data_IF_504208453878
#
_entry.id   IF_504208453878
#
_cell.length_a   1.000
_cell.length_b   1.000
_cell.length_c   1.000
_cell.angle_alpha   90.00
_cell.angle_beta   90.00
_cell.angle_gamma   90.00
#
_symmetry.space_group_name_H-M   'P 1'
#
loop_
_entity.id
_entity.type
_entity.pdbx_description
1 polymer ?
#
# COMPACT_ATOMS: atom_id res chain seq x y z
N UNK A 1 8.95 -22.16 18.30
CA UNK A 1 10.27 -21.78 18.50
C UNK A 1 11.22 -20.89 16.76
N UNK A 2 11.17 -21.06 16.13
CA UNK A 2 11.47 -20.30 14.93
C UNK A 2 10.25 -19.08 15.03
N UNK A 3 9.76 -18.92 14.84
CA UNK A 3 8.41 -17.91 14.84
C UNK A 3 9.06 -16.53 15.51
N UNK A 4 9.76 -16.67 16.65
CA UNK A 4 10.62 -14.93 17.67
C UNK A 4 11.59 -15.20 16.62
N UNK A 5 12.39 -15.60 15.70
CA UNK A 5 13.47 -15.26 14.90
C UNK A 5 13.28 -14.55 14.12
N UNK A 6 12.10 -14.91 13.62
CA UNK A 6 11.44 -14.61 11.97
C UNK A 6 10.88 -13.16 12.44
N UNK A 7 9.92 -12.81 13.11
CA UNK A 7 9.51 -11.60 13.87
C UNK A 7 10.68 -10.40 13.77
N UNK A 8 11.61 -11.10 14.56
CA UNK A 8 12.99 -10.00 14.78
C UNK A 8 13.14 -9.72 13.42
N UNK A 9 13.55 -10.68 12.75
CA UNK A 9 14.62 -10.59 11.21
C UNK A 9 14.14 -9.68 10.56
N UNK A 10 15.09 -8.34 10.46
CA UNK A 10 15.18 -7.12 9.87
C UNK A 10 15.83 -7.08 8.77
N UNK A 11 15.87 -6.89 7.11
CA UNK A 11 16.52 -6.63 6.33
C UNK A 11 17.85 -5.96 6.36
N UNK A 12 18.96 -6.51 6.20
CA UNK A 12 19.74 -5.45 6.58
C UNK A 12 21.00 -5.07 5.29
N UNK A 13 21.55 -4.10 4.98
CA UNK A 13 22.56 -3.85 3.32
C UNK A 13 23.67 -4.65 3.63
N UNK A 14 23.76 -5.62 4.53
CA UNK A 14 25.32 -6.23 4.58
C UNK A 14 24.62 -7.49 3.88
N UNK A 15 23.41 -7.70 4.23
CA UNK A 15 23.51 -8.75 3.13
C UNK A 15 23.10 -8.67 1.35
N UNK A 16 23.10 -9.88 0.45
CA UNK A 16 22.37 -9.91 -0.54
C UNK A 16 21.39 -8.97 -1.01
N UNK A 17 21.34 -8.35 -1.52
CA UNK A 17 20.06 -7.95 -2.22
C UNK A 17 18.90 -8.81 -2.25
N UNK A 18 17.75 -8.47 -2.33
CA UNK A 18 16.97 -9.41 -2.35
C UNK A 18 16.77 -10.88 -1.97
N UNK A 19 17.82 -11.31 -0.77
CA UNK A 19 17.82 -12.71 -0.90
C UNK A 19 16.81 -13.39 -0.92
N UNK A 20 16.51 -14.80 -0.50
CA UNK A 20 15.07 -15.45 -0.08
C UNK A 20 14.70 -15.00 1.60
N UNK A 21 15.69 -14.37 2.18
CA UNK A 21 14.76 -14.33 3.51
C UNK A 21 14.51 -12.51 3.03
N UNK A 22 15.21 -11.75 2.75
CA UNK A 22 14.49 -10.78 2.08
C UNK A 22 13.05 -10.40 1.93
N UNK A 23 13.05 -11.26 0.80
CA UNK A 23 11.91 -11.60 0.23
C UNK A 23 10.52 -12.18 0.70
N UNK A 24 11.09 -13.27 1.40
CA UNK A 24 9.93 -13.05 2.78
C UNK A 24 9.32 -12.56 3.62
N UNK A 25 10.35 -11.59 3.97
CA UNK A 25 10.10 -9.91 4.58
C UNK A 25 9.11 -9.32 4.18
N UNK A 26 9.77 -8.93 3.14
CA UNK A 26 8.72 -8.16 2.24
C UNK A 26 7.02 -8.99 1.87
N UNK A 27 7.07 -9.70 1.55
CA UNK A 27 6.05 -10.68 0.92
C UNK A 27 5.17 -10.66 2.42
N UNK A 28 5.61 -11.22 3.33
CA UNK A 28 4.88 -10.92 4.79
C UNK A 28 4.06 -9.72 5.60
N UNK A 29 5.25 -8.75 4.92
CA UNK A 29 4.80 -7.27 5.56
C UNK A 29 3.61 -6.93 4.39
N UNK A 30 3.82 -7.14 2.92
CA UNK A 30 2.51 -6.80 2.11
C UNK A 30 1.56 -7.62 2.58
N UNK A 31 1.42 -9.17 2.77
CA UNK A 31 0.30 -9.81 2.82
C UNK A 31 -0.45 -9.14 3.85
N UNK A 32 0.15 -8.78 5.36
CA UNK A 32 -0.17 -8.48 6.58
C UNK A 32 -0.94 -7.26 6.37
N UNK A 33 -0.24 -6.29 5.40
CA UNK A 33 -1.43 -4.58 5.27
C UNK A 33 -2.37 -5.08 4.43
N UNK A 34 -2.61 -6.14 3.59
CA UNK A 34 -3.56 -5.90 2.74
C UNK A 34 -4.57 -6.70 3.30
N UNK A 35 -4.14 -7.17 4.34
CA UNK A 35 -5.39 -7.96 5.53
C UNK A 35 -5.89 -7.22 6.12
N UNK A 36 -5.05 -6.06 6.24
CA UNK A 36 -5.29 -4.46 7.29
C UNK A 36 -6.59 -4.18 6.76
N UNK A 37 -6.07 -3.98 5.39
CA UNK A 37 -6.85 -2.96 4.55
C UNK A 37 -8.13 -3.87 4.53
N UNK A 38 -8.18 -4.95 4.17
CA UNK A 38 -9.34 -5.45 3.60
C UNK A 38 -10.63 -6.04 5.03
N UNK A 39 -10.02 -6.01 6.41
CA UNK A 39 -10.97 -5.90 7.51
C UNK A 39 -11.12 -4.42 7.92
N UNK A 40 -10.62 -3.69 7.62
CA UNK A 40 -10.78 -1.86 7.85
C UNK A 40 -11.81 -2.12 6.74
N UNK A 41 -12.01 -2.36 5.33
CA UNK A 41 -13.05 -1.81 4.51
C UNK A 41 -14.03 -2.74 5.07
N UNK A 42 -14.21 -3.97 5.98
CA UNK A 42 -15.30 -4.45 5.85
C UNK A 42 -15.87 -3.49 7.15
N UNK A 43 -15.44 -3.19 8.11
CA UNK A 43 -15.66 -2.90 9.29
C UNK A 43 -16.55 -1.42 8.74
N UNK A 44 -16.21 -0.85 7.68
CA UNK A 44 -16.76 0.52 7.02
C UNK A 44 -17.96 0.61 6.60
N UNK A 45 -17.48 -0.92 5.69
CA UNK A 45 -19.08 -1.35 5.16
C UNK A 45 -20.07 -1.20 6.07
N UNK A 46 -19.63 -2.23 7.46
CA UNK A 46 -20.82 -2.18 8.08
C UNK A 46 -21.29 -1.34 8.48
N UNK A 47 -20.69 -0.42 9.23
CA UNK A 47 -21.24 0.79 10.07
C UNK A 47 -21.67 1.74 9.00
N UNK A 48 -21.74 2.20 7.48
CA UNK A 48 -22.54 2.16 6.33
C UNK A 48 -23.52 1.79 6.48
N UNK A 49 -23.83 0.30 6.46
CA UNK A 49 -25.09 -0.51 6.56
C UNK A 49 -26.13 0.23 7.38
N UNK A 50 -25.46 0.02 9.16
CA UNK A 50 -26.01 0.72 10.21
C UNK A 50 -26.97 1.81 10.14
N UNK A 51 -25.97 2.49 9.33
CA UNK A 51 -26.61 4.11 9.42
C UNK A 51 -27.72 4.18 8.91
N UNK A 52 -27.50 3.47 7.13
CA UNK A 52 -28.05 3.72 6.19
C UNK A 52 -29.67 3.33 6.93
N UNK A 53 -29.78 2.63 7.98
CA UNK A 53 -30.90 1.98 8.57
C UNK A 53 -31.71 2.43 9.33
N UNK A 54 -30.77 3.12 10.64
CA UNK A 54 -31.28 4.25 11.15
C UNK A 54 -31.56 5.37 11.14
N UNK A 55 -31.27 6.28 10.28
CA UNK A 55 -31.50 7.79 9.62
C UNK A 55 -32.91 7.94 8.77
N UNK A 56 -33.95 7.98 8.94
CA UNK A 56 -34.99 8.02 8.77
C UNK A 56 -35.43 9.31 8.19
N UNK A 57 -35.07 10.95 8.83
CA UNK A 57 -34.84 11.55 8.10
C UNK A 57 -34.31 12.59 7.46
N UNK A 58 -35.38 13.54 6.76
CA UNK A 58 -34.35 14.16 5.28
C UNK A 58 -33.46 14.70 5.44
N UNK A 59 -32.83 15.30 6.84
CA UNK A 59 -31.85 16.21 6.80
C UNK A 59 -30.85 15.26 6.96
N UNK A 60 -30.60 14.14 7.64
CA UNK A 60 -30.21 13.29 8.22
C UNK A 60 -29.88 12.30 6.75
N UNK A 61 -30.58 11.97 6.38
CA UNK A 61 -30.17 11.21 4.94
C UNK A 61 -29.26 12.85 3.89
N UNK A 62 -29.54 13.45 4.39
CA UNK A 62 -28.34 14.59 3.02
C UNK A 62 -26.82 14.53 3.70
N UNK A 63 -26.73 14.47 4.88
CA UNK A 63 -26.03 14.46 5.36
C UNK A 63 -25.13 13.31 5.28
N UNK A 64 -25.81 11.83 5.59
CA UNK A 64 -25.57 10.53 5.32
C UNK A 64 -25.11 10.16 4.01
N UNK A 65 -25.92 10.64 2.85
CA UNK A 65 -25.48 10.83 1.78
C UNK A 65 -24.04 11.42 1.23
N UNK A 66 -23.30 12.02 2.35
CA UNK A 66 -22.33 13.18 1.94
C UNK A 66 -20.88 12.22 2.61
N UNK A 67 -21.52 11.93 3.81
CA UNK A 67 -21.13 10.78 4.57
C UNK A 67 -20.01 9.59 3.48
N UNK A 68 -21.28 8.94 3.14
CA UNK A 68 -21.47 7.52 2.15
C UNK A 68 -19.95 8.08 0.82
N UNK A 69 -20.49 9.38 0.89
CA UNK A 69 -20.01 9.45 -0.83
C UNK A 69 -18.46 9.90 0.21
N UNK A 70 -17.71 10.16 0.52
CA UNK A 70 -16.58 10.22 1.55
C UNK A 70 -16.42 8.78 1.76
N UNK A 71 -16.59 8.31 2.14
CA UNK A 71 -16.79 6.68 2.71
C UNK A 71 -16.57 6.00 1.38
N UNK A 72 -17.33 6.20 0.20
CA UNK A 72 -16.99 5.65 -1.35
C UNK A 72 -15.66 5.67 -1.41
N UNK A 73 -15.05 7.03 -1.16
CA UNK A 73 -13.95 7.33 -2.19
C UNK A 73 -12.19 6.82 -1.37
N UNK A 74 -13.01 6.97 0.10
CA UNK A 74 -11.92 6.06 0.77
C UNK A 74 -11.67 4.72 0.58
N UNK A 75 -13.04 3.93 0.06
CA UNK A 75 -13.08 2.57 -0.11
C UNK A 75 -12.64 2.66 -1.59
N UNK A 76 -12.25 3.29 -2.86
CA UNK A 76 -11.82 3.73 -3.83
C UNK A 76 -10.46 3.44 -3.62
N UNK A 77 -10.17 4.17 -3.07
CA UNK A 77 -8.55 4.49 -2.69
C UNK A 77 -7.76 3.33 -2.06
N UNK A 78 -8.54 2.89 -1.15
CA UNK A 78 -7.69 1.33 -0.43
C UNK A 78 -7.92 0.47 -1.29
N UNK A 79 -8.87 0.30 -1.94
CA UNK A 79 -9.01 -0.80 -3.64
C UNK A 79 -8.16 -0.73 -4.18
N UNK A 80 -7.49 0.46 -4.61
CA UNK A 80 -6.52 1.14 -5.82
C UNK A 80 -5.11 0.79 -4.71
N UNK A 81 -5.28 0.76 -3.37
CA UNK A 81 -3.89 0.52 -2.58
C UNK A 81 -3.75 -1.27 -2.77
N UNK A 82 -4.57 -1.42 -2.66
CA UNK A 82 -4.91 -3.20 -2.33
C UNK A 82 -4.29 -3.51 -4.09
N UNK A 83 -4.73 -3.35 -4.94
CA UNK A 83 -3.93 -3.78 -6.07
C UNK A 83 -2.83 -3.45 -6.68
N UNK A 84 -1.94 -2.47 -6.29
CA UNK A 84 -0.45 -2.30 -5.73
C UNK A 84 -0.17 -3.03 -4.98
N UNK A 85 -0.62 -3.54 -3.69
CA UNK A 85 0.28 -4.52 -3.10
C UNK A 85 0.31 -5.78 -3.72
N UNK A 86 -0.63 -5.76 -4.55
CA UNK A 86 -1.04 -7.19 -5.19
C UNK A 86 0.08 -7.30 -6.64
N UNK A 87 0.54 -6.11 -7.25
CA UNK A 87 1.06 -5.83 -8.29
C UNK A 87 3.00 -6.00 -7.69
N UNK A 88 2.90 -5.77 -6.24
CA UNK A 88 4.35 -6.05 -5.63
C UNK A 88 4.59 -7.33 -5.18
N UNK A 89 3.43 -8.74 -4.40
CA UNK A 89 3.49 -9.49 -4.17
C UNK A 89 3.79 -10.23 -5.75
N UNK A 90 2.88 -9.93 -6.88
CA UNK A 90 3.55 -10.40 -8.17
C UNK A 90 4.97 -10.40 -8.67
N UNK A 91 5.72 -9.13 -8.43
CA UNK A 91 7.01 -9.28 -8.92
C UNK A 91 8.28 -9.74 -7.38
N UNK A 92 7.41 -9.94 -6.51
CA UNK A 92 8.30 -11.14 -5.30
C UNK A 92 8.60 -12.42 -5.98
N UNK A 93 7.15 -12.82 -6.41
CA UNK A 93 7.53 -14.09 -7.16
C UNK A 93 7.99 -14.08 -8.48
N UNK A 94 7.97 -12.92 -9.31
CA UNK A 94 8.81 -13.01 -10.58
C UNK A 94 10.49 -12.40 -10.06
N UNK A 95 10.48 -11.97 -9.26
CA UNK A 95 11.87 -11.86 -9.09
C UNK A 95 12.38 -10.45 -9.09
N UNK A 96 11.76 -9.59 -9.63
CA UNK A 96 11.85 -8.49 -9.88
C UNK A 96 11.50 -6.92 -8.65
N UNK A 97 10.78 -7.39 -7.72
CA UNK A 97 10.38 -6.55 -6.39
C UNK A 97 12.09 -6.01 -5.96
N UNK A 98 11.91 -4.57 -5.98
CA UNK A 98 13.18 -4.20 -4.88
C UNK A 98 13.51 -3.37 -6.14
N UNK A 99 13.38 -3.44 -7.34
CA UNK A 99 14.25 -2.43 -8.37
C UNK A 99 13.16 -0.99 -9.05
N UNK A 100 14.47 -0.01 -9.13
CA UNK A 100 13.40 0.88 -9.79
C UNK A 100 12.90 0.61 -10.93
N UNK A 101 11.76 1.12 -11.36
CA UNK A 101 11.44 0.71 -12.79
C UNK A 101 11.90 1.74 -13.58
N UNK A 102 12.74 2.90 -13.70
CA UNK A 102 13.00 3.91 -14.46
C UNK A 102 14.65 3.35 -14.26
N UNK A 103 15.70 2.94 -13.43
CA UNK A 103 16.75 2.87 -13.22
C UNK A 103 17.51 1.39 -13.26
N UNK A 104 16.59 0.76 -13.02
CA UNK A 104 17.04 -0.46 -12.72
C UNK A 104 17.56 -1.00 -11.45
N UNK A 105 18.36 0.20 -10.95
CA UNK A 105 18.95 -0.33 -9.49
C UNK A 105 17.84 -0.47 -8.40
N UNK A 106 18.83 -1.05 -7.67
CA UNK A 106 17.78 -1.27 -6.32
C UNK A 106 17.39 -0.51 -5.50
N UNK A 107 16.13 -0.58 -4.94
CA UNK A 107 15.71 0.45 -4.10
C UNK A 107 15.98 0.40 -2.75
N UNK A 108 16.81 1.21 -1.86
CA UNK A 108 17.09 1.12 -0.78
C UNK A 108 16.15 0.34 0.11
N UNK A 109 16.59 -0.68 0.81
CA UNK A 109 15.88 -1.37 1.74
C UNK A 109 15.11 -0.27 2.94
N UNK A 110 15.71 0.78 3.33
CA UNK A 110 14.78 1.80 4.13
C UNK A 110 13.75 1.90 3.81
N UNK A 111 13.92 2.51 2.48
CA UNK A 111 12.45 2.91 1.58
C UNK A 111 12.12 2.23 1.47
N UNK A 112 11.96 0.31 1.05
CA UNK A 112 11.04 -0.48 0.71
C UNK A 112 10.30 -0.88 2.41
N UNK A 113 10.87 -0.59 3.25
CA UNK A 113 10.77 -1.02 4.58
C UNK A 113 9.73 0.10 5.26
N UNK A 114 9.77 1.06 4.68
CA UNK A 114 8.73 2.52 4.96
C UNK A 114 7.79 2.32 4.01
N UNK A 115 7.57 1.93 2.03
CA UNK A 115 6.74 1.78 1.54
C UNK A 115 7.21 0.72 1.00
N UNK A 116 6.25 -0.36 1.10
CA UNK A 116 7.02 -1.74 0.56
C UNK A 116 6.25 -1.71 -1.51
N UNK A 117 5.05 -1.21 -1.30
CA UNK A 117 4.94 -1.20 -2.78
C UNK A 117 5.66 -0.12 -3.62
N UNK A 118 6.88 0.66 -3.30
CA UNK A 118 7.01 1.64 -4.00
C UNK A 118 8.43 0.96 -5.36
N UNK A 119 8.15 1.71 -6.63
CA UNK A 119 8.64 0.83 -7.55
C UNK A 119 9.68 2.07 -7.95
N UNK A 120 9.74 3.55 -7.41
CA UNK A 120 11.50 3.79 -7.74
C UNK A 120 12.08 4.31 -6.74
N UNK A 121 13.28 4.56 -6.49
CA UNK A 121 13.75 5.85 -6.07
C UNK A 121 13.79 6.67 -6.02
N UNK A 122 14.33 7.13 -4.42
CA UNK A 122 14.01 8.22 -3.81
C UNK A 122 14.59 9.70 -5.18
N UNK A 123 15.54 9.45 -5.60
CA UNK A 123 16.13 9.90 -6.57
C UNK A 123 15.20 9.70 -7.81
N UNK A 124 14.65 8.66 -8.74
CA UNK A 124 13.64 9.10 -9.73
C UNK A 124 12.57 9.34 -9.13
N UNK A 125 11.73 9.38 -8.35
CA UNK A 125 10.65 9.73 -7.81
C UNK A 125 10.85 11.54 -7.47
N UNK A 126 11.95 12.24 -7.41
CA UNK A 126 12.53 12.96 -7.28
C UNK A 126 12.18 13.83 -8.60
N UNK A 127 12.74 12.97 -9.97
CA UNK A 127 12.60 13.69 -11.22
C UNK A 127 11.39 13.15 -11.51
N UNK A 128 10.55 12.72 -11.50
CA UNK A 128 9.21 12.47 -11.79
C UNK A 128 8.03 13.71 -11.11
N UNK A 129 8.75 13.78 -9.55
CA UNK A 129 7.79 15.30 -9.25
C UNK A 129 7.86 16.05 -9.95
N UNK A 130 9.12 16.37 -10.42
CA UNK A 130 10.02 17.74 -11.21
C UNK A 130 9.43 17.93 -12.57
N UNK A 131 9.35 16.52 -13.04
CA UNK A 131 8.78 16.51 -14.34
C UNK A 131 7.00 17.21 -14.62
N UNK A 132 6.19 16.31 -13.35
CA UNK A 132 5.21 16.65 -13.19
C UNK A 132 4.57 17.86 -12.67
N UNK A 133 5.20 18.83 -12.13
CA UNK A 133 5.21 20.80 -11.89
C UNK A 133 5.96 20.99 -12.88
N UNK A 134 6.61 20.66 -13.74
CA UNK A 134 6.95 21.35 -15.19
C UNK A 134 5.67 21.86 -16.37
N UNK A 135 5.04 20.52 -16.33
CA UNK A 135 3.91 20.36 -17.57
C UNK A 135 2.88 20.53 -16.86
N UNK A 136 2.75 21.09 -15.15
CA UNK A 136 1.65 22.04 -15.01
C UNK A 136 1.41 23.35 -15.31
N UNK A 137 3.00 23.69 -15.12
CA UNK A 137 3.26 25.47 -14.95
C UNK A 137 3.03 25.95 -16.84
N UNK A 138 2.90 24.48 -17.84
CA UNK A 138 2.62 25.25 -18.88
C UNK A 138 1.33 25.08 -19.29
#
# INVERSE_FOLDING_TARGET
>A
MNDVSVETYKPSDDEPFMNDRQREYFRRKLIAWRESILAESRDTLAALQQESENHPDFADRASSETDRAIELRARDRQRKLIAKIDAALGRIEEGTYGYCSETGEPIALRRLDARPIATLSVEAQERHERRERVYRDD
#
